data_IF_958196571428
#
_entry.id   IF_958196571428
#
_cell.length_a   1.000
_cell.length_b   1.000
_cell.length_c   1.000
_cell.angle_alpha   90.00
_cell.angle_beta   90.00
_cell.angle_gamma   90.00
#
_symmetry.space_group_name_H-M   'P 1'
#
loop_
_entity.id
_entity.type
_entity.pdbx_description
1 polymer ?
#
# COMPACT_ATOMS: atom_id res chain seq x y z
N UNK A 1 -31.97 21.68 -6.09
CA UNK A 1 -31.47 20.40 -5.83
C UNK A 1 -31.58 20.24 -4.43
N UNK A 2 -32.12 18.89 -4.03
CA UNK A 2 -32.66 18.68 -2.68
C UNK A 2 -31.60 17.64 -2.10
N UNK A 3 -31.51 17.85 -0.87
CA UNK A 3 -30.53 17.02 0.38
C UNK A 3 -31.56 16.23 1.19
N UNK A 4 -31.62 15.08 0.86
CA UNK A 4 -32.50 14.29 1.17
C UNK A 4 -32.15 13.33 2.43
N UNK A 5 -31.15 13.34 3.00
CA UNK A 5 -30.67 13.42 4.54
C UNK A 5 -31.27 14.85 5.23
N UNK A 6 -31.64 15.52 4.88
CA UNK A 6 -32.00 16.37 5.70
C UNK A 6 -34.02 17.09 5.76
N UNK A 7 -34.33 17.00 6.77
CA UNK A 7 -35.69 16.96 6.48
C UNK A 7 -36.84 18.80 5.77
N UNK A 8 -35.39 19.33 5.53
CA UNK A 8 -35.83 20.71 5.49
C UNK A 8 -35.18 21.12 3.59
N UNK A 9 -34.09 19.77 3.39
CA UNK A 9 -33.97 19.67 1.82
C UNK A 9 -32.75 20.26 2.07
N UNK A 10 -32.01 20.95 2.68
CA UNK A 10 -30.81 22.08 3.16
C UNK A 10 -29.54 21.71 3.59
N UNK A 11 -28.35 21.32 2.56
CA UNK A 11 -27.45 20.74 2.29
C UNK A 11 -26.76 21.61 3.72
N UNK A 12 -26.30 20.68 4.97
CA UNK A 12 -25.53 21.44 5.88
C UNK A 12 -24.46 20.58 6.33
N UNK A 13 -22.80 21.17 6.73
CA UNK A 13 -21.64 20.29 7.29
C UNK A 13 -22.21 19.36 8.01
N UNK A 14 -23.14 19.25 9.52
CA UNK A 14 -23.51 18.46 10.25
C UNK A 14 -24.27 17.02 9.00
N UNK A 15 -25.15 17.69 8.05
CA UNK A 15 -26.12 16.55 7.22
C UNK A 15 -24.87 15.59 6.49
N UNK A 16 -23.90 16.80 5.84
CA UNK A 16 -22.88 15.73 5.01
C UNK A 16 -22.24 15.04 5.60
N UNK A 17 -21.41 15.50 7.01
CA UNK A 17 -20.78 14.58 8.04
C UNK A 17 -21.19 12.91 9.02
N UNK A 18 -22.42 13.29 8.78
CA UNK A 18 -23.58 12.49 9.44
C UNK A 18 -23.52 11.58 8.27
N UNK A 19 -24.21 11.75 7.39
CA UNK A 19 -24.01 10.66 5.82
C UNK A 19 -22.87 10.14 5.49
N UNK A 20 -21.82 11.27 5.61
CA UNK A 20 -20.69 10.63 5.59
C UNK A 20 -19.87 9.42 6.42
N UNK A 21 -20.68 9.20 7.59
CA UNK A 21 -20.46 8.29 8.68
C UNK A 21 -21.52 7.29 8.43
N UNK A 22 -22.22 7.11 8.15
CA UNK A 22 -23.46 6.50 7.93
C UNK A 22 -23.04 5.01 7.18
N UNK A 23 -22.60 5.78 5.70
CA UNK A 23 -22.39 5.17 4.38
C UNK A 23 -20.63 4.42 4.78
N UNK A 24 -20.90 2.81 4.57
CA UNK A 24 -19.86 2.14 5.35
C UNK A 24 -18.60 2.31 4.47
N UNK A 25 -17.66 2.90 4.58
CA UNK A 25 -16.26 2.86 4.25
C UNK A 25 -15.83 1.54 3.18
N UNK A 26 -17.11 0.92 2.44
CA UNK A 26 -16.75 0.31 1.66
C UNK A 26 -16.14 0.24 0.18
N UNK A 27 -14.82 -0.19 0.12
CA UNK A 27 -14.31 0.16 -1.52
C UNK A 27 -14.28 -1.75 -1.63
N UNK A 28 -14.57 -1.70 -2.74
CA UNK A 28 -14.71 -2.75 -3.77
C UNK A 28 -15.32 -4.25 -2.82
N UNK A 29 -15.99 -3.91 -1.94
CA UNK A 29 -17.01 -5.35 -1.42
C UNK A 29 -15.92 -5.18 0.31
N UNK A 30 -15.15 -4.35 0.50
CA UNK A 30 -13.75 -4.38 1.63
C UNK A 30 -14.27 -3.40 2.60
N UNK A 31 -14.24 -3.95 3.97
CA UNK A 31 -14.34 -2.99 4.88
C UNK A 31 -13.19 -2.25 5.09
N UNK A 32 -13.39 -1.20 4.62
CA UNK A 32 -11.62 -0.28 5.21
C UNK A 32 -11.56 -0.09 6.59
N UNK A 33 -12.22 -0.45 7.66
CA UNK A 33 -11.93 -0.35 9.02
C UNK A 33 -11.44 -1.21 9.52
N UNK A 34 -11.71 -2.23 8.96
CA UNK A 34 -10.73 -3.21 9.18
C UNK A 34 -9.17 -3.20 8.57
N UNK A 35 -9.34 -2.57 7.28
CA UNK A 35 -8.04 -2.28 6.83
C UNK A 35 -6.85 -1.60 7.76
N UNK A 36 -7.93 -0.13 7.96
CA UNK A 36 -7.10 0.89 8.88
C UNK A 36 -6.25 0.18 10.23
N UNK A 37 -7.40 -0.51 10.78
CA UNK A 37 -7.36 -1.13 12.17
C UNK A 37 -5.76 -2.15 11.98
N UNK A 38 -5.43 -2.89 11.20
CA UNK A 38 -4.84 -3.58 10.97
C UNK A 38 -3.73 -3.22 10.42
N UNK A 39 -3.24 -2.15 9.83
CA UNK A 39 -2.40 -0.91 8.98
C UNK A 39 -1.74 -0.13 10.52
N UNK A 40 -2.44 0.09 11.24
CA UNK A 40 -2.32 1.03 12.35
C UNK A 40 -1.82 -0.25 13.56
N UNK A 41 -2.10 -0.84 13.45
CA UNK A 41 -1.70 -2.09 14.98
C UNK A 41 -0.28 -2.68 14.33
N UNK A 42 0.01 -2.60 13.01
CA UNK A 42 1.42 -3.21 12.92
C UNK A 42 2.41 -3.02 13.84
N UNK A 43 3.67 -3.38 14.24
CA UNK A 43 4.66 -2.99 14.99
C UNK A 43 5.41 -2.94 13.38
N UNK A 44 6.00 -1.54 13.10
CA UNK A 44 6.59 -1.35 12.06
C UNK A 44 6.57 0.24 12.19
N UNK A 45 7.95 0.68 11.27
CA UNK A 45 8.20 2.13 11.31
C UNK A 45 6.70 2.92 10.75
N UNK A 46 6.60 4.08 11.43
CA UNK A 46 5.51 5.06 10.87
C UNK A 46 5.57 4.85 9.74
N UNK A 47 6.75 5.09 9.01
CA UNK A 47 6.95 5.21 7.24
C UNK A 47 6.30 3.88 6.53
N UNK A 48 6.46 2.78 6.51
CA UNK A 48 5.60 1.90 6.16
C UNK A 48 4.52 1.67 6.53
N UNK A 49 3.76 2.07 7.69
CA UNK A 49 2.47 2.33 8.27
C UNK A 49 1.66 3.21 6.78
N UNK A 50 2.12 4.25 6.35
CA UNK A 50 2.10 5.43 5.55
C UNK A 50 1.77 4.93 4.44
N UNK A 51 3.07 3.65 3.81
CA UNK A 51 2.89 3.42 2.60
C UNK A 51 1.46 2.52 2.42
N UNK A 52 1.65 1.76 3.51
CA UNK A 52 0.23 0.35 3.42
C UNK A 52 -0.70 1.29 3.14
N UNK A 53 -0.97 2.36 3.61
CA UNK A 53 -2.43 3.32 3.96
C UNK A 53 -2.56 4.01 2.51
N UNK A 54 -1.46 4.41 1.90
CA UNK A 54 -1.44 4.92 0.62
C UNK A 54 -1.92 4.11 -0.51
N UNK A 55 -1.30 2.88 -0.09
CA UNK A 55 -1.47 1.58 -1.42
C UNK A 55 -2.91 1.50 -1.04
N UNK A 56 -3.27 1.19 0.22
CA UNK A 56 -4.91 0.79 0.17
C UNK A 56 -6.03 1.60 -0.36
N UNK A 57 -5.54 2.72 -0.24
CA UNK A 57 -6.21 4.06 -0.75
C UNK A 57 -6.32 4.37 -2.32
N UNK A 58 -5.22 3.72 -2.59
CA UNK A 58 -4.95 3.83 -3.96
C UNK A 58 -4.45 5.03 -4.61
N UNK A 59 -3.72 5.64 -3.92
CA UNK A 59 -3.07 7.29 -3.82
C UNK A 59 -1.11 6.94 -3.69
N UNK A 60 -1.08 5.70 -4.47
CA UNK A 60 0.38 5.62 -5.09
C UNK A 60 0.03 6.50 -6.58
N UNK A 61 1.49 6.93 -7.11
CA UNK A 61 1.46 8.11 -8.03
C UNK A 61 1.89 7.07 -9.07
N UNK A 62 1.10 5.64 -9.55
CA UNK A 62 1.15 4.96 -10.55
C UNK A 62 1.00 5.38 -11.96
N UNK A 63 1.30 5.20 -13.22
CA UNK A 63 1.33 5.89 -14.44
C UNK A 63 -0.61 5.41 -14.76
N UNK A 64 -1.45 4.25 -14.66
CA UNK A 64 -2.83 4.63 -14.28
C UNK A 64 -3.27 5.58 -13.82
N UNK A 65 -2.76 6.31 -12.69
CA UNK A 65 -3.65 6.78 -11.83
C UNK A 65 -2.96 8.54 -12.39
N UNK A 66 -1.90 8.71 -12.75
CA UNK A 66 -1.51 9.91 -13.61
C UNK A 66 -2.35 10.28 -14.48
N UNK A 67 -2.40 9.06 -15.51
CA UNK A 67 -2.91 9.36 -16.27
C UNK A 67 -4.59 9.81 -16.38
N UNK A 68 -5.21 8.75 -15.47
CA UNK A 68 -6.60 9.32 -15.18
C UNK A 68 -6.65 10.75 -14.57
N UNK A 69 -5.71 11.24 -13.88
CA UNK A 69 -5.81 12.46 -13.56
C UNK A 69 -5.31 13.96 -14.46
N UNK A 70 -5.06 13.31 -16.11
CA UNK A 70 -4.46 14.01 -17.14
C UNK A 70 -3.13 14.64 -16.41
N UNK A 71 -2.35 14.58 -16.22
CA UNK A 71 -0.92 14.45 -15.82
C UNK A 71 0.30 13.88 -16.98
N UNK A 72 0.05 12.61 -17.35
CA UNK A 72 0.66 11.88 -18.06
C UNK A 72 -0.30 11.07 -20.05
N UNK A 73 0.18 11.28 -20.52
CA UNK A 73 -0.01 10.61 -22.33
C UNK A 73 -0.23 9.50 -21.60
N UNK A 74 0.37 8.65 -21.29
CA UNK A 74 0.96 7.09 -20.94
C UNK A 74 0.45 6.84 -19.91
N UNK A 75 -0.50 5.39 -19.74
CA UNK A 75 -0.40 4.87 -18.83
C UNK A 75 0.42 3.03 -18.90
N UNK A 76 1.50 2.70 -19.67
CA UNK A 76 2.24 1.37 -19.79
C UNK A 76 3.37 2.19 -19.00
N UNK A 77 3.51 0.96 -18.36
CA UNK A 77 4.71 1.09 -17.21
C UNK A 77 6.09 1.20 -17.69
N UNK A 78 6.66 2.46 -17.58
CA UNK A 78 8.15 3.10 -17.77
C UNK A 78 9.28 1.75 -17.42
N UNK A 79 9.27 1.43 -16.89
CA UNK A 79 10.13 0.07 -16.68
C UNK A 79 9.69 -1.39 -17.67
N UNK A 80 8.69 -1.73 -17.72
CA UNK A 80 8.69 -2.92 -18.17
C UNK A 80 8.07 -2.75 -19.82
N UNK A 81 7.89 -1.43 -20.09
CA UNK A 81 7.01 -0.69 -21.21
C UNK A 81 5.89 -1.83 -21.88
N UNK A 82 5.41 -3.15 -21.23
CA UNK A 82 4.69 -3.73 -21.55
C UNK A 82 3.05 -3.54 -21.21
N UNK A 83 2.68 -3.60 -19.93
CA UNK A 83 1.59 -3.27 -19.27
C UNK A 83 0.99 -2.00 -18.59
N UNK A 84 -0.17 -2.06 -18.85
CA UNK A 84 -0.80 -0.62 -17.83
C UNK A 84 -0.30 -0.70 -16.51
N UNK A 85 0.45 0.34 -15.95
CA UNK A 85 1.09 0.62 -14.67
C UNK A 85 -0.13 1.42 -13.73
N UNK A 86 -0.66 -0.45 -12.74
CA UNK A 86 -1.66 -0.04 -11.64
C UNK A 86 -0.73 -0.53 -10.71
N UNK A 87 -0.94 -0.24 -9.52
CA UNK A 87 -0.37 -0.93 -8.02
C UNK A 87 0.02 -1.62 -7.63
N UNK A 88 -0.74 -2.88 -8.51
CA UNK A 88 -0.40 -4.41 -8.26
C UNK A 88 0.52 -4.18 -9.62
N UNK A 89 0.43 -3.85 -10.66
CA UNK A 89 1.48 -4.07 -11.15
C UNK A 89 3.02 -3.54 -11.14
N UNK A 90 3.02 -2.15 -10.77
CA UNK A 90 4.20 -1.03 -9.79
C UNK A 90 4.99 -2.29 -8.46
N UNK A 91 4.28 -2.71 -7.70
CA UNK A 91 4.65 -3.65 -6.67
C UNK A 91 4.72 -5.11 -6.72
N UNK A 92 4.40 -5.91 -7.63
CA UNK A 92 4.25 -7.57 -7.66
C UNK A 92 4.57 -8.33 -9.28
N UNK A 93 3.66 -7.23 -10.46
CA UNK A 93 3.71 -7.84 -11.63
C UNK A 93 4.94 -7.35 -12.22
N UNK A 94 5.22 -6.15 -12.25
CA UNK A 94 6.47 -5.29 -13.11
C UNK A 94 7.52 -6.22 -13.01
N UNK A 95 8.60 -6.94 -14.21
CA UNK A 95 9.61 -7.56 -14.15
C UNK A 95 10.45 -7.23 -13.01
N UNK A 96 10.68 -5.75 -12.63
CA UNK A 96 12.01 -5.69 -11.49
C UNK A 96 11.48 -5.85 -10.69
N UNK A 97 9.97 -5.91 -10.39
CA UNK A 97 9.22 -6.25 -8.87
C UNK A 97 9.39 -7.71 -8.84
N UNK A 98 8.99 -8.20 -9.93
CA UNK A 98 9.09 -9.79 -9.88
C UNK A 98 11.02 -10.07 -9.50
N UNK A 99 11.57 -9.52 -9.73
CA UNK A 99 13.30 -9.88 -9.61
C UNK A 99 13.11 -9.91 -7.67
N UNK A 100 12.76 -8.93 -7.30
CA UNK A 100 12.72 -8.76 -5.41
C UNK A 100 12.19 -9.92 -5.12
N UNK A 101 11.05 -10.34 -5.69
CA UNK A 101 9.97 -11.22 -4.64
C UNK A 101 10.30 -12.93 -5.32
N UNK A 102 11.39 -12.80 -6.66
CA UNK A 102 12.20 -14.28 -6.70
C UNK A 102 13.30 -14.63 -5.61
N UNK A 103 13.73 -13.68 -5.28
CA UNK A 103 14.87 -13.57 -4.14
C UNK A 103 14.14 -14.11 -2.76
N UNK A 104 13.20 -13.75 -2.50
CA UNK A 104 12.50 -13.87 -1.07
C UNK A 104 11.63 -14.89 -0.99
N UNK A 105 11.96 -15.59 0.14
CA UNK A 105 11.41 -17.13 0.23
C UNK A 105 9.43 -17.20 0.37
N UNK A 106 9.05 -15.52 0.29
CA UNK A 106 8.10 -15.78 0.15
C UNK A 106 6.94 -15.37 -1.16
N UNK A 107 7.81 -16.01 -2.49
CA UNK A 107 7.42 -15.57 -3.58
C UNK A 107 5.99 -16.62 -4.13
N UNK A 108 5.90 -17.62 -3.37
CA UNK A 108 4.75 -18.72 -3.95
C UNK A 108 3.49 -17.70 -2.49
N UNK A 109 3.59 -17.69 -1.72
CA UNK A 109 2.56 -16.88 -1.01
C UNK A 109 2.07 -15.70 -1.77
N UNK A 110 2.89 -14.75 -2.18
CA UNK A 110 2.84 -13.53 -2.77
C UNK A 110 2.21 -14.06 -4.00
N UNK A 111 2.25 -14.80 -4.38
CA UNK A 111 1.51 -15.33 -5.86
C UNK A 111 0.44 -15.77 -5.79
N UNK A 112 0.10 -16.06 -4.74
CA UNK A 112 -0.89 -17.15 -4.42
C UNK A 112 -2.14 -16.67 -4.40
N UNK A 113 -2.23 -15.19 -3.93
CA UNK A 113 -2.47 -13.90 -3.63
C UNK A 113 -3.97 -13.77 -4.69
N UNK A 114 -4.80 -13.36 -4.68
CA UNK A 114 -6.07 -13.08 -5.93
C UNK A 114 -4.96 -11.35 -5.86
N UNK A 115 -5.75 -11.01 -7.47
CA UNK A 115 -4.92 -10.03 -8.36
C UNK A 115 -6.07 -8.83 -8.86
N UNK A 116 -7.19 -9.00 -8.09
CA UNK A 116 -7.79 -7.74 -8.57
C UNK A 116 -7.72 -6.09 -7.81
N UNK A 117 -6.72 -6.51 -6.59
CA UNK A 117 -6.49 -4.85 -5.98
C UNK A 117 -5.49 -5.24 -4.88
N UNK A 118 -4.45 -4.51 -4.73
CA UNK A 118 -3.82 -3.94 -3.42
C UNK A 118 -4.48 -4.17 -1.93
N UNK A 119 -5.58 -3.58 -1.70
CA UNK A 119 -6.32 -4.14 -0.41
C UNK A 119 -6.78 -5.33 -0.43
N UNK A 120 -7.24 -6.15 -1.61
CA UNK A 120 -7.25 -7.63 -1.32
C UNK A 120 -6.70 -8.69 -1.40
N UNK A 121 -4.94 -8.13 -1.89
CA UNK A 121 -4.11 -8.65 -1.63
C UNK A 121 -3.73 -8.88 -0.30
N UNK A 122 -3.31 -7.57 0.58
CA UNK A 122 -2.96 -7.19 1.88
C UNK A 122 -3.78 -7.84 3.09
N UNK A 123 -5.01 -7.90 2.74
CA UNK A 123 -6.20 -8.35 3.85
C UNK A 123 -5.92 -10.26 3.52
N UNK A 124 -5.98 -10.73 2.04
CA UNK A 124 -5.33 -12.15 2.01
C UNK A 124 -4.36 -12.45 2.67
N UNK A 125 -3.18 -11.49 3.22
CA UNK A 125 -1.60 -11.84 3.75
C UNK A 125 -2.47 -12.09 4.61
N UNK A 126 -2.81 -11.12 5.17
CA UNK A 126 -3.28 -10.67 6.92
C UNK A 126 -3.96 -12.28 7.48
N UNK A 127 -4.27 -12.76 6.41
CA UNK A 127 -5.55 -13.90 7.07
C UNK A 127 -4.48 -15.12 7.06
N UNK A 128 -3.30 -15.53 5.85
CA UNK A 128 -3.19 -16.71 5.56
C UNK A 128 -1.48 -16.37 5.73
N UNK A 129 -0.66 -15.64 6.53
CA UNK A 129 1.10 -15.63 6.82
C UNK A 129 0.47 -15.32 8.07
N UNK A 130 1.53 -15.58 9.01
CA UNK A 130 2.21 -15.03 10.34
C UNK A 130 2.24 -13.57 10.04
N UNK A 131 2.49 -13.27 11.48
CA UNK A 131 2.64 -11.49 11.56
C UNK A 131 4.38 -11.49 10.69
N UNK A 132 4.99 -12.04 11.14
CA UNK A 132 6.36 -11.78 10.35
C UNK A 132 6.79 -11.66 9.09
N UNK A 133 5.77 -12.49 8.48
CA UNK A 133 5.80 -12.93 7.25
C UNK A 133 4.96 -12.03 6.64
N UNK A 134 3.85 -11.26 7.09
CA UNK A 134 2.87 -10.21 6.63
C UNK A 134 3.86 -8.80 6.81
N UNK A 135 4.47 -8.70 7.53
CA UNK A 135 5.86 -7.62 7.77
C UNK A 135 6.65 -7.62 6.59
N UNK A 136 7.38 -8.74 6.82
CA UNK A 136 8.26 -9.17 5.66
C UNK A 136 7.75 -8.50 4.09
N UNK A 137 6.47 -9.17 3.81
CA UNK A 137 5.58 -8.65 2.57
C UNK A 137 5.47 -7.10 2.74
N UNK A 138 5.02 -6.43 3.68
CA UNK A 138 4.82 -5.38 3.35
C UNK A 138 6.41 -4.35 3.33
N UNK A 139 7.69 -5.14 3.63
CA UNK A 139 8.61 -4.32 3.95
C UNK A 139 9.13 -4.69 2.48
N UNK A 140 9.31 -5.76 1.85
CA UNK A 140 9.60 -5.80 0.43
C UNK A 140 8.42 -5.03 -0.45
N UNK A 141 7.57 -5.41 -0.58
CA UNK A 141 6.44 -4.45 -1.41
C UNK A 141 6.98 -2.76 -1.35
N UNK A 142 7.11 -2.28 -0.36
CA UNK A 142 8.10 -0.99 -0.32
C UNK A 142 9.44 -0.71 -0.72
N UNK A 143 9.85 -1.68 -0.76
CA UNK A 143 11.24 -2.06 -1.38
C UNK A 143 10.70 -1.88 -2.90
N UNK A 144 9.96 -2.71 -3.75
CA UNK A 144 9.73 -2.67 -4.93
C UNK A 144 9.14 -1.53 -5.50
N UNK A 145 8.47 -0.55 -4.35
CA UNK A 145 7.86 0.58 -4.83
C UNK A 145 9.10 2.05 -4.49
N UNK A 146 9.40 1.82 -3.93
CA UNK A 146 11.07 2.17 -3.74
C UNK A 146 12.15 2.24 -4.63
N UNK A 147 12.58 0.64 -5.54
CA UNK A 147 13.30 0.36 -6.21
C UNK A 147 12.85 1.21 -7.40
N UNK A 148 11.70 1.32 -7.46
CA UNK A 148 10.59 1.49 -8.86
C UNK A 148 11.12 2.96 -8.99
N UNK A 149 10.58 3.77 -8.17
CA UNK A 149 10.80 5.09 -7.83
C UNK A 149 12.40 5.87 -8.14
N UNK A 150 12.73 5.17 -7.84
CA UNK A 150 14.67 5.34 -7.62
C UNK A 150 15.23 4.81 -9.25
N UNK A 151 14.67 4.10 -10.12
CA UNK A 151 14.92 4.16 -10.98
C UNK A 151 14.57 5.24 -12.22
N UNK A 152 13.12 5.86 -11.65
CA UNK A 152 12.37 6.76 -12.71
C UNK A 152 12.33 7.81 -12.41
N UNK A 153 12.84 8.67 -11.32
CA UNK A 153 13.35 9.68 -10.88
C UNK A 153 14.76 9.92 -10.77
N UNK A 154 15.90 8.71 -10.83
CA UNK A 154 17.14 9.02 -10.97
C UNK A 154 18.41 8.56 -12.09
N UNK A 155 17.59 7.29 -12.37
CA UNK A 155 17.85 6.35 -13.81
C UNK A 155 19.09 5.63 -13.21
N UNK A 156 19.34 5.66 -11.90
CA UNK A 156 20.65 5.08 -11.39
C UNK A 156 20.31 3.39 -11.24
N UNK A 157 21.11 2.62 -11.95
CA UNK A 157 21.26 0.92 -11.56
C UNK A 157 21.93 0.42 -10.55
N UNK A 158 20.43 -0.31 -9.67
CA UNK A 158 20.93 -0.89 -8.67
C UNK A 158 20.49 -2.55 -8.58
N UNK A 159 21.14 -2.81 -7.37
CA UNK A 159 20.77 -4.19 -7.19
C UNK A 159 19.24 -4.25 -6.28
N UNK A 160 17.99 -4.39 -7.03
CA UNK A 160 17.00 -4.87 -6.53
C UNK A 160 16.94 -4.83 -4.94
N UNK A 161 17.90 -6.69 -5.44
CA UNK A 161 18.00 -7.33 -4.18
C UNK A 161 18.45 -7.23 -2.96
N UNK A 162 19.71 -6.18 -3.24
CA UNK A 162 19.88 -5.56 -1.98
C UNK A 162 19.27 -4.55 -1.81
N UNK A 163 18.67 -3.79 -1.91
CA UNK A 163 17.79 -2.90 -1.42
C UNK A 163 16.22 -3.32 -0.75
N UNK A 164 15.99 -4.98 -1.07
CA UNK A 164 15.26 -5.35 -1.04
C UNK A 164 15.41 -6.25 0.49
N UNK A 165 16.86 -6.39 0.46
CA UNK A 165 17.59 -7.09 2.00
C UNK A 165 18.04 -5.82 2.85
N UNK A 166 18.09 -4.92 2.71
CA UNK A 166 18.49 -3.10 3.43
C UNK A 166 17.42 -2.67 4.17
N UNK A 167 15.92 -3.08 2.83
CA UNK A 167 14.82 -2.58 4.20
C UNK A 167 14.35 -3.45 4.63
N UNK A 168 14.21 -5.05 4.71
CA UNK A 168 13.88 -5.99 5.51
C UNK A 168 15.10 -5.53 6.75
N UNK A 169 16.01 -5.58 6.62
CA UNK A 169 16.84 -5.14 7.35
C UNK A 169 16.42 -4.24 8.46
N UNK A 170 16.43 -3.07 7.64
CA UNK A 170 16.06 -1.34 8.30
C UNK A 170 14.65 -1.59 9.38
N UNK A 171 13.43 -2.32 8.72
CA UNK A 171 12.05 -2.81 9.31
C UNK A 171 13.10 -3.44 10.69
N UNK A 172 13.27 -4.56 10.64
CA UNK A 172 14.04 -5.33 11.89
C UNK A 172 14.60 -4.41 13.19
N UNK A 173 15.47 -3.53 12.40
CA UNK A 173 16.67 -2.93 13.47
C UNK A 173 15.58 -1.90 14.06
N UNK A 174 14.70 -1.09 13.38
CA UNK A 174 13.66 -0.15 14.20
C UNK A 174 12.96 -0.74 14.86
N UNK A 175 12.33 -1.92 14.79
CA UNK A 175 11.62 -2.91 15.83
C UNK A 175 12.17 -3.40 17.28
N UNK A 176 14.00 -3.66 17.05
CA UNK A 176 14.75 -3.67 18.33
C UNK A 176 14.83 -2.24 18.85
N UNK A 177 14.72 -1.43 18.35
CA UNK A 177 15.40 -0.20 18.55
C UNK A 177 13.97 0.53 19.31
N UNK A 178 12.91 0.29 18.96
CA UNK A 178 11.70 0.93 19.48
C UNK A 178 11.60 0.08 20.88
N UNK A 179 12.14 -1.30 20.68
CA UNK A 179 11.70 -2.30 22.39
C UNK A 179 12.45 -1.78 23.11
N UNK A 180 13.90 -1.25 22.63
CA UNK A 180 15.24 -0.75 23.83
C UNK A 180 14.37 0.78 24.26
N UNK A 181 14.47 1.33 23.42
CA UNK A 181 13.85 2.79 23.83
C UNK A 181 12.50 3.28 24.43
N UNK A 182 11.49 2.02 24.62
CA UNK A 182 10.24 1.81 25.17
C UNK A 182 9.45 3.42 24.43
N UNK A 183 10.03 3.70 23.41
CA UNK A 183 9.30 4.40 22.47
C UNK A 183 8.05 3.08 22.29
N UNK A 184 6.95 3.36 22.42
CA UNK A 184 5.57 3.36 21.76
C UNK A 184 5.17 3.43 20.29
N UNK A 185 5.41 3.11 18.94
CA UNK A 185 5.69 3.55 18.16
C UNK A 185 4.06 4.37 17.99
N UNK A 186 4.36 5.62 18.16
CA UNK A 186 3.23 7.01 18.59
C UNK A 186 2.46 7.45 17.18
N UNK A 187 1.72 6.50 16.46
CA UNK A 187 0.62 6.43 15.88
C UNK A 187 -0.81 5.68 16.16
N UNK A 188 -1.64 6.14 17.31
CA UNK A 188 -2.76 5.12 17.76
C UNK A 188 -3.71 6.62 17.85
N UNK A 189 -3.96 7.53 16.70
CA UNK A 189 -4.17 9.05 16.77
C UNK A 189 -5.17 8.84 15.12
N UNK A 190 -5.46 7.87 14.72
CA UNK A 190 -7.29 9.07 14.05
C UNK A 190 -7.79 8.34 14.32
#
# INVERSE_FOLDING_TARGET
MFWWPSNDGAYTVRSGYWLCKKVPAVLQGVDMNEVWRLIWSMKCPPKLQHFLWRACKGFLAVKERLHYRHITPEKSCSICNASEESINHAIFECKAATEVWAASPLFSQVSAAPSNSFVERFLWYSKNVSKDELLSIASLAWAAWHCRNKYIFEQEAFNAVDVARGWVKYVKESLEYAVRTGIKSALCCV
#
